data_IF_190293884151
#
_entry.id   IF_190293884151
#
_cell.length_a   1.000
_cell.length_b   1.000
_cell.length_c   1.000
_cell.angle_alpha   90.00
_cell.angle_beta   90.00
_cell.angle_gamma   90.00
#
_symmetry.space_group_name_H-M   'P 1'
#
loop_
_entity.id
_entity.type
_entity.pdbx_description
1 polymer ?
#
# COMPACT_ATOMS: atom_id res chain seq x y z
N UNK A 1 -33.50 34.62 4.50
CA UNK A 1 -32.53 33.66 5.52
C UNK A 1 -31.61 32.75 4.41
N UNK A 2 -32.71 32.15 3.24
CA UNK A 2 -32.54 30.70 2.88
C UNK A 2 -31.27 31.13 2.16
N UNK A 3 -30.46 32.65 1.71
CA UNK A 3 -29.61 32.62 0.38
C UNK A 3 -27.68 32.40 1.71
N UNK A 4 -28.00 33.05 2.76
CA UNK A 4 -26.90 33.18 3.56
C UNK A 4 -26.75 32.28 4.60
N UNK A 5 -27.71 31.08 4.74
CA UNK A 5 -27.39 29.64 5.25
C UNK A 5 -26.95 28.73 3.60
N UNK A 6 -27.30 28.80 2.80
CA UNK A 6 -26.88 28.13 1.33
C UNK A 6 -25.36 28.25 1.68
N UNK A 7 -24.92 29.40 1.37
CA UNK A 7 -23.12 30.10 0.94
C UNK A 7 -22.70 29.16 2.22
N UNK A 8 -23.23 29.30 3.51
CA UNK A 8 -22.82 28.60 4.61
C UNK A 8 -22.30 27.88 4.27
N UNK A 9 -23.14 26.71 4.41
CA UNK A 9 -23.58 25.24 4.00
C UNK A 9 -22.15 24.89 3.30
N UNK A 10 -22.24 25.99 1.82
CA UNK A 10 -21.16 25.36 0.77
C UNK A 10 -20.06 25.98 1.52
N UNK A 11 -19.65 27.17 1.88
CA UNK A 11 -18.58 27.08 2.70
C UNK A 11 -17.65 25.54 3.30
N UNK A 12 -18.74 25.21 4.46
CA UNK A 12 -18.32 24.52 5.11
C UNK A 12 -17.90 22.70 4.40
N UNK A 13 -18.49 22.50 2.98
CA UNK A 13 -18.76 21.62 2.44
C UNK A 13 -17.15 21.84 2.00
N UNK A 14 -17.19 22.88 1.03
CA UNK A 14 -15.65 23.24 0.89
C UNK A 14 -14.38 23.23 1.27
N UNK A 15 -14.78 23.51 2.63
CA UNK A 15 -13.69 23.68 3.94
C UNK A 15 -13.44 22.29 4.42
N UNK A 16 -14.23 21.54 4.39
CA UNK A 16 -14.12 19.78 4.79
C UNK A 16 -13.65 19.29 3.02
N UNK A 17 -13.85 19.52 2.12
CA UNK A 17 -13.41 18.58 0.95
C UNK A 17 -11.60 19.09 0.60
N UNK A 18 -11.59 20.48 1.02
CA UNK A 18 -10.37 20.96 1.02
C UNK A 18 -9.30 20.62 2.55
N UNK A 19 -9.88 19.99 3.39
CA UNK A 19 -9.13 19.38 4.42
C UNK A 19 -8.90 17.96 4.41
N UNK A 20 -9.69 17.27 3.71
CA UNK A 20 -9.64 15.88 3.12
C UNK A 20 -8.48 15.98 1.84
N UNK A 21 -8.53 16.80 0.93
CA UNK A 21 -7.10 17.00 -0.21
C UNK A 21 -5.88 17.35 0.55
N UNK A 22 -6.17 17.85 2.03
CA UNK A 22 -4.38 18.34 2.18
C UNK A 22 -4.46 17.33 3.12
N UNK A 23 -5.37 16.32 3.79
CA UNK A 23 -4.59 15.17 4.72
C UNK A 23 -4.27 13.72 3.63
N UNK A 24 -5.16 13.85 2.64
CA UNK A 24 -4.13 13.26 1.42
C UNK A 24 -3.39 13.36 0.99
N UNK A 25 -2.46 14.92 1.10
CA UNK A 25 -1.26 15.64 0.71
C UNK A 25 -0.18 14.80 1.49
N UNK A 26 -0.12 15.32 2.98
CA UNK A 26 0.39 14.32 4.21
C UNK A 26 0.49 12.80 4.21
N UNK A 27 -0.26 12.29 3.90
CA UNK A 27 -0.23 10.97 3.66
C UNK A 27 0.90 10.40 2.88
N UNK A 28 1.37 11.14 1.50
CA UNK A 28 2.16 10.71 0.56
C UNK A 28 3.30 11.55 0.94
N UNK A 29 3.88 12.36 2.19
CA UNK A 29 4.46 13.36 2.60
C UNK A 29 5.21 11.63 3.34
N UNK A 30 3.83 11.97 4.21
CA UNK A 30 4.47 11.02 5.21
C UNK A 30 5.30 9.18 4.51
N UNK A 31 4.90 8.72 3.91
CA UNK A 31 5.24 7.66 2.78
C UNK A 31 6.71 7.74 2.37
N UNK A 32 6.90 9.02 2.66
CA UNK A 32 8.23 9.16 1.86
C UNK A 32 9.02 8.81 2.81
N UNK A 33 8.78 9.00 4.37
CA UNK A 33 9.71 8.84 5.15
C UNK A 33 10.28 7.46 5.73
N UNK A 34 8.96 6.62 5.11
CA UNK A 34 9.12 5.38 5.88
C UNK A 34 10.10 4.06 4.77
N UNK A 35 10.04 5.18 3.25
CA UNK A 35 10.96 4.08 2.57
C UNK A 35 12.73 4.33 2.86
N UNK A 36 12.92 5.54 3.84
CA UNK A 36 14.42 5.38 4.07
C UNK A 36 14.47 4.37 4.98
N UNK A 37 13.58 4.49 6.17
CA UNK A 37 13.88 3.64 7.50
C UNK A 37 14.30 1.58 6.85
N UNK A 38 13.48 1.19 6.22
CA UNK A 38 13.97 0.19 5.58
C UNK A 38 15.23 -0.09 4.93
N UNK A 39 15.53 0.83 4.30
CA UNK A 39 17.07 0.99 4.01
C UNK A 39 17.77 1.00 4.77
N UNK A 40 18.07 1.40 6.20
CA UNK A 40 18.86 1.35 7.25
C UNK A 40 18.64 0.27 8.12
N UNK A 41 17.87 -0.20 8.21
CA UNK A 41 17.99 -1.74 8.69
C UNK A 41 18.11 -3.10 7.82
N UNK A 42 18.42 -2.78 6.62
CA UNK A 42 18.80 -3.93 6.04
C UNK A 42 20.37 -4.19 5.83
N UNK A 43 21.06 -2.68 5.74
CA UNK A 43 22.39 -2.65 5.72
C UNK A 43 22.77 -3.49 6.88
N UNK A 44 22.45 -3.30 7.90
CA UNK A 44 23.07 -3.65 9.39
C UNK A 44 22.95 -5.46 9.44
N UNK A 45 21.63 -5.87 8.59
CA UNK A 45 21.47 -7.30 8.78
C UNK A 45 21.97 -8.66 7.79
N UNK A 46 22.62 -7.76 6.89
CA UNK A 46 23.09 -8.80 5.76
C UNK A 46 24.89 -9.39 5.54
N UNK A 47 25.46 -8.86 7.12
CA UNK A 47 26.74 -8.68 7.17
C UNK A 47 26.78 -10.09 7.50
N UNK A 48 26.08 -10.85 8.22
CA UNK A 48 26.78 -12.64 8.56
C UNK A 48 26.11 -13.48 7.65
N UNK A 49 25.78 -13.13 6.58
CA UNK A 49 25.27 -14.31 5.61
C UNK A 49 26.21 -14.37 4.46
N UNK A 50 27.28 -13.61 4.54
CA UNK A 50 28.71 -13.98 3.54
C UNK A 50 29.11 -14.99 3.80
N UNK A 51 29.40 -16.12 4.24
CA UNK A 51 30.32 -17.51 4.73
C UNK A 51 29.53 -18.58 4.05
N UNK A 52 28.88 -18.45 2.92
CA UNK A 52 28.26 -19.87 2.56
C UNK A 52 28.62 -19.61 0.96
N UNK A 53 29.55 -20.31 0.75
CA UNK A 53 30.01 -20.72 -0.77
C UNK A 53 29.35 -21.63 -1.19
N UNK A 54 28.34 -21.78 -1.93
CA UNK A 54 28.66 -22.97 -3.14
C UNK A 54 27.11 -22.15 -4.47
N UNK A 55 28.01 -22.10 -5.36
CA UNK A 55 27.60 -22.25 -7.03
C UNK A 55 26.15 -23.00 -6.93
N UNK A 56 25.60 -22.51 -8.07
CA UNK A 56 24.75 -23.14 -8.73
C UNK A 56 23.29 -24.34 -8.57
N UNK A 57 22.87 -23.85 -8.25
CA UNK A 57 21.21 -24.13 -8.24
C UNK A 57 19.71 -23.17 -8.20
N UNK A 58 19.70 -23.57 -9.08
CA UNK A 58 17.59 -22.80 -9.49
C UNK A 58 17.46 -21.38 -8.32
N UNK A 59 16.39 -20.68 -9.16
CA UNK A 59 15.87 -19.60 -8.24
C UNK A 59 14.54 -20.56 -8.55
N UNK A 60 14.15 -21.56 -6.95
CA UNK A 60 13.04 -22.23 -6.60
C UNK A 60 13.00 -21.73 -5.35
N UNK A 61 12.94 -19.99 -5.59
CA UNK A 61 12.32 -19.04 -4.15
C UNK A 61 11.00 -19.97 -4.07
N UNK A 62 10.14 -20.56 -2.54
CA UNK A 62 9.08 -21.58 -2.70
C UNK A 62 8.00 -20.23 -3.18
N UNK A 63 6.76 -20.35 -3.73
CA UNK A 63 5.93 -19.45 -3.86
C UNK A 63 4.94 -19.23 -2.39
N UNK A 64 5.80 -19.69 -1.37
CA UNK A 64 4.74 -19.57 0.02
C UNK A 64 5.77 -18.26 0.34
N UNK A 65 7.13 -17.53 0.08
CA UNK A 65 8.00 -16.63 1.10
C UNK A 65 6.96 -15.54 0.10
N UNK A 66 6.64 -15.34 -1.15
CA UNK A 66 5.91 -14.46 -2.02
C UNK A 66 5.34 -13.78 -1.53
N UNK A 67 3.70 -15.14 -1.21
CA UNK A 67 3.01 -14.48 -0.11
C UNK A 67 2.49 -13.18 0.82
N UNK A 68 3.61 -13.17 1.77
CA UNK A 68 3.28 -12.68 3.03
C UNK A 68 3.88 -11.23 2.30
N UNK A 69 4.72 -11.33 1.30
CA UNK A 69 5.38 -9.76 1.33
C UNK A 69 4.21 -9.47 -0.17
N UNK A 70 3.72 -10.31 -0.56
CA UNK A 70 2.11 -9.57 -1.23
C UNK A 70 1.12 -9.16 -0.84
N UNK A 71 1.07 -9.29 0.76
CA UNK A 71 0.39 -9.39 1.80
C UNK A 71 0.31 -7.84 2.23
N UNK A 72 2.03 -7.84 2.93
CA UNK A 72 2.64 -6.74 3.40
C UNK A 72 1.85 -5.21 2.12
N UNK A 73 2.42 -5.72 0.88
CA UNK A 73 2.27 -4.63 -0.17
C UNK A 73 0.69 -4.47 -0.95
N UNK A 74 0.21 -5.33 -0.70
CA UNK A 74 -1.27 -5.21 -0.71
C UNK A 74 -1.96 -4.10 0.45
N UNK A 75 -1.76 -4.46 1.66
CA UNK A 75 -1.89 -3.75 3.18
C UNK A 75 -1.13 -2.76 2.78
N UNK A 76 -0.29 -1.73 2.46
CA UNK A 76 0.82 -0.56 2.34
C UNK A 76 -0.39 0.30 1.06
N UNK A 77 -0.12 -0.61 0.16
CA UNK A 77 -1.19 -0.40 -1.13
C UNK A 77 -2.67 0.39 -0.51
N UNK A 78 -3.37 -0.09 0.49
CA UNK A 78 -4.83 0.17 0.67
C UNK A 78 -5.15 1.28 2.15
N UNK A 79 -3.33 1.18 2.69
CA UNK A 79 -3.16 2.21 3.78
C UNK A 79 -3.03 3.63 2.81
N UNK A 80 -2.44 3.42 1.63
CA UNK A 80 -2.33 4.70 0.46
C UNK A 80 -3.83 5.26 0.25
N UNK A 81 -4.75 4.74 0.25
CA UNK A 81 -5.85 4.53 -0.61
C UNK A 81 -5.74 4.12 -1.86
N UNK A 82 -4.53 3.04 -2.40
CA UNK A 82 -4.74 3.16 -3.74
C UNK A 82 -5.30 2.01 -4.22
N UNK A 83 -6.31 1.62 -4.07
CA UNK A 83 -7.30 0.15 -4.02
C UNK A 83 -7.06 -0.62 -5.07
N UNK A 84 -7.15 0.54 -6.43
CA UNK A 84 -6.89 0.11 -7.69
C UNK A 84 -6.09 -0.50 -7.62
N UNK A 85 -4.70 -0.15 -7.78
CA UNK A 85 -3.17 -0.39 -7.82
C UNK A 85 -3.15 -1.83 -6.70
N UNK A 86 -3.83 -1.78 -5.93
CA UNK A 86 -3.63 -3.09 -4.91
C UNK A 86 -4.34 -4.47 -5.61
N UNK A 87 -5.84 -4.22 -6.56
CA UNK A 87 -5.88 -4.96 -6.89
C UNK A 87 -5.65 -5.65 -8.35
N UNK A 88 -4.50 -4.75 -8.99
CA UNK A 88 -3.96 -4.54 -10.01
C UNK A 88 -2.94 -5.63 -9.77
N UNK A 89 -1.88 -5.43 -8.84
CA UNK A 89 -0.76 -6.40 -8.05
C UNK A 89 -1.69 -7.67 -7.75
N UNK A 90 -3.00 -7.75 -7.07
CA UNK A 90 -3.43 -9.53 -6.39
C UNK A 90 -3.47 -10.12 -7.73
N UNK A 91 -4.20 -9.20 -8.92
CA UNK A 91 -4.61 -9.85 -9.91
C UNK A 91 -3.47 -10.21 -10.82
N UNK A 92 -2.06 -9.73 -10.69
CA UNK A 92 -1.12 -9.88 -11.84
C UNK A 92 -0.24 -11.54 -11.03
N UNK A 93 -0.35 -11.37 -9.22
CA UNK A 93 0.50 -12.13 -9.41
C UNK A 93 -0.71 -13.37 -9.03
N UNK A 94 -1.88 -13.41 -8.70
CA UNK A 94 -2.60 -15.07 -8.21
C UNK A 94 -3.30 -15.08 -9.90
N UNK A 95 -3.42 -14.10 -10.72
CA UNK A 95 -3.83 -14.08 -12.21
C UNK A 95 -5.64 -14.54 -12.29
N UNK A 96 -6.31 -14.07 -11.29
CA UNK A 96 -7.58 -14.37 -10.89
C UNK A 96 -8.04 -13.40 -11.47
N UNK A 97 -9.62 -13.29 -11.99
CA UNK A 97 -10.86 -12.25 -12.54
C UNK A 97 -10.59 -11.00 -11.77
N UNK A 98 -11.10 -9.91 -12.71
CA UNK A 98 -10.91 -8.79 -11.72
C UNK A 98 -11.95 -8.88 -10.31
N UNK A 99 -13.18 -9.71 -10.32
CA UNK A 99 -14.14 -9.90 -9.66
C UNK A 99 -13.02 -10.39 -8.15
N UNK A 100 -12.72 -11.51 -8.28
CA UNK A 100 -11.83 -12.32 -7.56
C UNK A 100 -11.07 -11.40 -6.45
N UNK A 101 -10.07 -10.61 -7.76
CA UNK A 101 -9.00 -10.08 -7.28
C UNK A 101 -9.43 -8.55 -6.70
N UNK A 102 -10.68 -8.22 -6.37
CA UNK A 102 -11.56 -7.02 -5.53
C UNK A 102 -11.91 -7.57 -4.18
N UNK A 103 -12.72 -8.88 -4.61
CA UNK A 103 -13.18 -9.54 -3.24
C UNK A 103 -11.58 -9.77 -2.05
N UNK A 104 -10.88 -10.41 -2.64
CA UNK A 104 -9.37 -10.53 -1.72
C UNK A 104 -8.81 -9.46 -1.19
N UNK A 105 -9.17 -8.21 -2.00
CA UNK A 105 -8.52 -7.38 -1.68
C UNK A 105 -9.13 -6.54 -0.58
N UNK A 106 -10.25 -6.77 -0.47
CA UNK A 106 -11.88 -6.46 0.24
C UNK A 106 -11.36 -6.98 1.46
N UNK A 107 -11.18 -8.48 1.26
CA UNK A 107 -10.81 -9.25 2.60
C UNK A 107 -9.88 -8.90 4.06
N UNK A 108 -8.86 -8.38 2.72
CA UNK A 108 -7.54 -8.04 3.34
C UNK A 108 -7.67 -6.49 4.05
N UNK A 109 -8.56 -5.54 3.60
CA UNK A 109 -8.47 -4.91 3.97
C UNK A 109 -9.90 -4.79 5.07
N UNK A 110 -10.65 -5.47 5.44
CA UNK A 110 -11.82 -5.99 6.62
C UNK A 110 -11.09 -6.80 7.51
N UNK A 111 -10.24 -7.67 7.29
CA UNK A 111 -9.63 -8.44 8.39
C UNK A 111 -8.08 -7.62 9.10
#
# INVERSE_FOLDING_TARGET
METIEMIAVGALILALLLLIKVFSLQSRVNAIQSDLEWLKGRAEGQMINRLKPSTAARSDKPASEQRPLLDERVHHLLAQGEKIKAIKIVRAAHGIGLKEAKDYVENLERG
#
